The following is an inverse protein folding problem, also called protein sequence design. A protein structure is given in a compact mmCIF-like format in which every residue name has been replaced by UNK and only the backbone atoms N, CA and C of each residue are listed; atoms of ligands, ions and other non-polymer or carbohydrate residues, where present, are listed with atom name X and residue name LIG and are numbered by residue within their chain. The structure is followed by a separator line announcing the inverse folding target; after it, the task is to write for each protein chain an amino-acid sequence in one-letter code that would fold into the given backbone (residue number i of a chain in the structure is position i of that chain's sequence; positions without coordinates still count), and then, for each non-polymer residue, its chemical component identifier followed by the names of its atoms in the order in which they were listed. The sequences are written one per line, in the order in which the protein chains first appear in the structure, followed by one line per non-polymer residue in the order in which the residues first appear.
data_IF_747561596020
#
_entry.id   IF_747561596020
#
_cell.length_a   1.000
_cell.length_b   1.000
_cell.length_c   1.000
_cell.angle_alpha   90.00
_cell.angle_beta   90.00
_cell.angle_gamma   90.00
#
_symmetry.space_group_name_H-M   'P 1'
#
loop_
_entity.id
_entity.type
_entity.pdbx_description
1 polymer ?
#
# COMPACT_ATOMS: atom_id res chain seq x y z
N UNK A 1 -12.09 -1.32 24.03
CA UNK A 1 -12.50 -0.43 23.22
C UNK A 1 -11.70 -0.97 21.57
N UNK A 2 -12.41 -0.71 20.75
CA UNK A 2 -11.62 -0.64 18.77
C UNK A 2 -10.73 0.27 18.80
N UNK A 3 -9.50 -0.66 18.17
CA UNK A 3 -8.81 0.05 17.43
C UNK A 3 -8.47 0.33 16.71
N UNK A 4 -8.41 1.16 15.87
CA UNK A 4 -8.40 1.11 14.55
C UNK A 4 -7.04 1.05 14.09
N UNK A 5 -6.58 -0.06 12.80
CA UNK A 5 -5.43 -0.03 12.29
C UNK A 5 -5.21 0.96 11.46
N UNK A 6 -4.02 1.97 11.08
CA UNK A 6 -3.61 2.44 10.64
C UNK A 6 -2.29 2.70 9.91
N UNK A 7 -1.93 2.85 8.60
CA UNK A 7 -0.83 2.77 7.89
C UNK A 7 -0.23 4.15 7.57
N UNK A 8 1.35 4.20 7.59
CA UNK A 8 1.40 5.41 7.19
C UNK A 8 2.46 5.21 5.81
N UNK A 9 2.24 6.06 4.61
CA UNK A 9 3.02 5.87 3.99
C UNK A 9 4.02 7.23 3.49
N UNK A 10 5.21 7.28 3.16
CA UNK A 10 5.78 7.95 3.29
C UNK A 10 6.31 8.63 1.88
N UNK A 11 6.02 8.92 1.07
CA UNK A 11 6.37 9.53 -0.18
C UNK A 11 7.34 10.84 -0.62
N UNK A 12 8.59 10.60 -1.28
CA UNK A 12 9.42 11.44 -1.32
C UNK A 12 10.01 11.25 -2.81
N UNK A 13 9.49 12.39 -3.72
CA UNK A 13 10.65 12.23 -5.03
C UNK A 13 9.85 11.67 -5.55
N UNK A 14 8.68 11.07 -5.53
CA UNK A 14 7.72 10.55 -6.02
C UNK A 14 7.95 8.67 -5.47
N UNK A 15 8.97 8.89 -4.80
CA UNK A 15 9.58 7.74 -4.16
C UNK A 15 8.93 7.31 -2.75
N UNK A 16 8.09 5.64 -2.48
CA UNK A 16 8.21 5.76 -1.09
C UNK A 16 9.11 5.24 -0.66
N UNK A 17 9.68 6.06 0.43
CA UNK A 17 10.73 5.70 0.96
C UNK A 17 10.41 5.05 2.78
N UNK A 18 9.51 4.88 3.06
CA UNK A 18 9.10 4.29 4.25
C UNK A 18 7.49 3.99 4.16
N UNK A 19 7.30 2.88 5.20
CA UNK A 19 5.68 2.10 5.10
C UNK A 19 5.97 2.14 6.94
N UNK A 20 5.08 2.54 7.78
CA UNK A 20 4.82 2.40 9.13
C UNK A 20 3.37 2.20 9.28
N UNK A 21 3.22 0.99 10.34
CA UNK A 21 1.63 0.89 10.97
C UNK A 21 1.89 0.77 12.45
N UNK A 22 0.44 0.59 12.45
CA UNK A 22 0.05 1.21 14.10
C UNK A 22 0.38 -0.78 14.48
N UNK A 23 -0.08 -1.66 13.61
CA UNK A 23 -0.33 -2.98 13.85
C UNK A 23 0.31 -3.70 12.83
N UNK A 24 1.08 -4.86 13.33
CA UNK A 24 1.45 -5.74 12.34
C UNK A 24 1.05 -6.29 11.37
N UNK A 25 1.34 -6.23 10.24
CA UNK A 25 0.47 -6.36 9.14
C UNK A 25 1.44 -6.37 7.26
N UNK A 26 0.27 -7.24 6.58
CA UNK A 26 0.82 -6.96 5.41
C UNK A 26 0.70 -6.74 4.50
N UNK A 27 1.43 -5.02 4.40
CA UNK A 27 1.36 -4.06 3.54
C UNK A 27 1.89 -4.70 2.14
N UNK A 28 1.37 -3.67 0.41
CA UNK A 28 1.70 -3.98 -0.44
C UNK A 28 1.52 -2.77 -0.91
N UNK A 29 2.68 -2.61 -1.64
CA UNK A 29 2.84 -1.13 -2.20
C UNK A 29 3.07 -1.29 -3.93
N UNK A 30 2.04 -0.89 -4.55
CA UNK A 30 2.26 -0.67 -5.95
C UNK A 30 2.22 0.54 -6.80
N UNK A 31 3.61 0.91 -7.19
CA UNK A 31 3.88 1.79 -7.90
C UNK A 31 3.71 1.36 -9.65
N UNK A 32 2.49 2.08 -10.52
CA UNK A 32 2.51 1.71 -11.54
C UNK A 32 3.17 2.63 -12.43
N UNK A 33 4.09 3.57 -12.32
CA UNK A 33 5.34 4.71 -12.32
C UNK A 33 6.57 3.58 -12.96
N UNK A 34 6.22 2.75 -12.44
CA UNK A 34 7.52 1.95 -12.57
C UNK A 34 7.09 0.66 -13.86
N UNK A 35 8.14 0.93 -14.07
CA UNK A 35 7.85 -0.23 -15.49
C UNK A 35 8.13 -2.00 -14.72
N UNK A 36 8.42 -1.97 -13.82
CA UNK A 36 8.75 -3.70 -13.44
C UNK A 36 7.54 -3.86 -12.21
N UNK A 37 6.54 -2.82 -12.23
CA UNK A 37 5.71 -3.42 -11.40
C UNK A 37 4.77 -5.06 -11.53
N UNK A 38 4.19 -6.01 -10.92
CA UNK A 38 3.12 -6.81 -11.09
C UNK A 38 2.30 -6.21 -11.47
N UNK A 39 1.66 -6.94 -12.75
CA UNK A 39 0.58 -6.64 -12.99
C UNK A 39 -0.82 -7.13 -12.43
N UNK A 40 -0.42 -8.51 -11.94
CA UNK A 40 -1.18 -9.57 -11.53
C UNK A 40 -1.52 -8.70 -10.28
N UNK A 41 -0.64 -8.21 -8.91
CA UNK A 41 -0.97 -7.81 -7.99
C UNK A 41 -1.35 -6.73 -8.25
N UNK A 42 -1.57 -5.68 -9.07
CA UNK A 42 -2.61 -4.78 -9.03
C UNK A 42 -4.19 -5.13 -9.80
N UNK A 43 -4.03 -5.85 -10.23
CA UNK A 43 -5.25 -6.58 -10.64
C UNK A 43 -6.35 -7.10 -9.83
N UNK A 44 -5.16 -7.86 -8.69
CA UNK A 44 -5.88 -8.77 -7.58
C UNK A 44 -6.59 -7.33 -6.71
N UNK A 45 -5.77 -6.48 -6.29
CA UNK A 45 -5.50 -5.29 -5.42
C UNK A 45 -6.92 -4.47 -6.33
N UNK A 46 -7.13 -3.97 -7.32
CA UNK A 46 -8.22 -3.57 -7.95
C UNK A 46 -9.66 -4.44 -7.79
N UNK A 47 -9.61 -6.10 -7.54
CA UNK A 47 -11.09 -6.36 -7.35
C UNK A 47 -11.42 -6.59 -5.51
N UNK A 48 -10.35 -5.96 -5.28
CA UNK A 48 -10.84 -5.29 -3.55
C UNK A 48 -11.69 -4.33 -3.76
N UNK A 49 -12.60 -4.54 -2.42
CA UNK A 49 -13.39 -3.73 -2.13
C UNK A 49 -12.34 -1.77 -1.83
N UNK A 50 -13.22 -0.97 -1.94
CA UNK A 50 -11.86 0.31 -1.55
C UNK A 50 -12.02 0.20 0.08
N UNK A 51 -11.00 0.91 0.40
CA UNK A 51 -10.72 0.79 2.00
C UNK A 51 -10.89 2.54 2.23
N UNK A 52 -11.34 3.55 1.02
CA UNK A 52 -11.85 5.16 1.37
C UNK A 52 -11.87 5.39 -0.16
#
# INVERSE_FOLDING_TARGET
MLITPEVYIIVEAGVVTAVHSTHSMHVVVIDTDMETFDEGVLEYAQSLPRAA
#
